data_IF_922706655330
#
_entry.id   IF_922706655330
#
_cell.length_a   1.000
_cell.length_b   1.000
_cell.length_c   1.000
_cell.angle_alpha   90.00
_cell.angle_beta   90.00
_cell.angle_gamma   90.00
#
_symmetry.space_group_name_H-M   'P 1'
#
loop_
_entity.id
_entity.type
_entity.pdbx_description
1 polymer ?
#
# COMPACT_ATOMS: atom_id res chain seq x y z
N UNK A 1 -6.86 -7.29 -9.39
CA UNK A 1 -6.40 -6.70 -8.53
C UNK A 1 -5.04 -5.94 -8.34
N UNK A 2 -4.80 -4.64 -7.76
CA UNK A 2 -3.75 -4.17 -7.55
C UNK A 2 -3.35 -4.68 -5.93
N UNK A 3 -1.51 -5.40 -5.89
CA UNK A 3 -0.88 -4.98 -4.46
C UNK A 3 -1.75 -4.37 -3.64
N UNK A 4 -2.01 -2.87 -3.57
CA UNK A 4 -2.66 -1.94 -3.12
C UNK A 4 -3.75 -2.12 -2.87
N UNK A 5 -4.46 -2.45 -3.49
CA UNK A 5 -6.14 -2.36 -3.22
C UNK A 5 -6.10 -3.78 -2.55
N UNK A 6 -5.57 -4.77 -2.54
CA UNK A 6 -5.66 -6.15 -1.46
C UNK A 6 -5.14 -5.45 -0.24
N UNK A 7 -4.06 -4.74 -0.09
CA UNK A 7 -3.60 -4.33 0.95
C UNK A 7 -4.28 -3.46 2.33
N UNK A 8 -5.19 -2.72 1.76
CA UNK A 8 -5.99 -1.73 1.81
C UNK A 8 -7.37 -2.68 2.61
N UNK A 9 -7.55 -3.40 1.42
CA UNK A 9 -8.69 -4.70 2.29
C UNK A 9 -8.53 -5.51 2.87
N UNK A 10 -6.79 -6.21 3.22
CA UNK A 10 -6.80 -6.43 4.32
C UNK A 10 -6.33 -6.29 5.86
N UNK A 11 -6.23 -4.83 5.42
CA UNK A 11 -5.85 -3.82 6.37
C UNK A 11 -7.42 -3.37 7.04
N UNK A 12 -8.15 -2.88 6.19
CA UNK A 12 -9.65 -2.98 6.95
C UNK A 12 -10.27 -3.63 7.60
N UNK A 13 -10.40 -5.03 7.67
CA UNK A 13 -10.40 -6.67 8.06
C UNK A 13 -9.79 -6.88 9.25
N UNK A 14 -8.46 -6.02 9.27
CA UNK A 14 -7.64 -6.27 10.11
C UNK A 14 -7.93 -5.03 11.79
N UNK A 15 -8.22 -3.97 11.35
CA UNK A 15 -8.77 -2.63 11.91
C UNK A 15 -9.84 -2.80 12.44
N UNK A 16 -10.85 -3.52 11.62
CA UNK A 16 -12.24 -3.46 12.27
C UNK A 16 -13.35 -4.82 12.49
N UNK A 17 -12.28 -5.73 12.62
CA UNK A 17 -12.44 -7.33 12.35
C UNK A 17 -13.15 -7.33 11.34
N UNK A 18 -13.45 -8.42 11.00
CA UNK A 18 -13.78 -8.96 9.52
C UNK A 18 -15.13 -8.30 9.00
N UNK A 19 -16.28 -8.77 10.17
CA UNK A 19 -17.71 -8.26 9.95
C UNK A 19 -17.54 -6.71 9.88
N UNK A 20 -16.65 -6.36 10.86
CA UNK A 20 -16.56 -4.01 10.29
C UNK A 20 -15.59 -4.24 9.55
N UNK A 21 -14.89 -4.94 8.69
CA UNK A 21 -14.41 -4.54 7.47
C UNK A 21 -15.14 -4.29 6.12
N UNK A 22 -15.65 -5.65 6.18
CA UNK A 22 -16.78 -5.10 5.01
C UNK A 22 -17.97 -4.55 5.34
N UNK A 23 -18.48 -4.84 6.45
CA UNK A 23 -19.05 -2.86 6.72
C UNK A 23 -19.08 -2.01 6.17
N UNK A 24 -17.69 -1.61 6.49
CA UNK A 24 -16.83 -0.39 5.95
C UNK A 24 -17.05 -0.47 4.52
N UNK A 25 -16.44 -1.37 4.10
CA UNK A 25 -16.02 -2.01 2.79
C UNK A 25 -17.57 -1.76 1.47
N UNK A 26 -18.59 -2.45 2.23
CA UNK A 26 -20.19 -2.04 2.02
C UNK A 26 -20.76 -0.89 1.61
N UNK A 27 -20.26 0.01 3.05
CA UNK A 27 -20.70 1.66 3.00
C UNK A 27 -19.62 2.56 1.85
N UNK A 28 -18.66 2.17 1.70
CA UNK A 28 -17.53 3.09 0.58
C UNK A 28 -17.66 2.35 -0.81
N UNK A 29 -18.29 1.21 -1.19
CA UNK A 29 -18.91 1.21 -2.23
C UNK A 29 -19.95 1.84 -2.75
N UNK A 30 -20.93 1.95 -2.32
CA UNK A 30 -21.45 3.29 -2.64
C UNK A 30 -20.92 4.38 -3.55
N UNK A 31 -20.16 4.91 -2.61
CA UNK A 31 -19.14 6.29 -3.09
C UNK A 31 -18.04 5.65 -3.99
N UNK A 32 -17.50 4.78 -4.38
CA UNK A 32 -16.68 4.70 -4.99
C UNK A 32 -17.09 4.65 -6.42
N UNK A 33 -16.50 5.10 -7.57
CA UNK A 33 -16.43 5.76 -9.13
C UNK A 33 -16.45 4.30 -9.48
N UNK A 34 -15.62 3.91 -9.79
CA UNK A 34 -14.49 3.00 -10.32
C UNK A 34 -13.54 2.41 -9.57
N UNK A 35 -13.35 0.90 -9.42
CA UNK A 35 -11.63 0.08 -8.78
C UNK A 35 -11.06 -0.06 -10.16
N UNK A 36 -9.57 0.59 -10.28
CA UNK A 36 -8.86 0.78 -10.77
C UNK A 36 -7.60 -0.56 -11.11
N UNK A 37 -7.47 -0.99 -11.90
CA UNK A 37 -6.31 -2.21 -11.60
C UNK A 37 -4.71 -2.03 -11.47
N UNK A 38 -4.45 -0.54 -11.33
CA UNK A 38 -3.29 -0.13 -10.74
C UNK A 38 -3.20 0.73 -9.24
N UNK A 39 -2.66 0.38 -8.07
CA UNK A 39 -2.88 0.93 -6.85
C UNK A 39 -2.50 2.87 -7.06
N UNK A 40 -1.52 3.07 -8.15
CA UNK A 40 -1.35 4.41 -8.59
C UNK A 40 -2.78 5.52 -8.65
N UNK A 41 -3.23 4.50 -9.98
CA UNK A 41 -4.84 5.58 -10.54
C UNK A 41 -5.47 5.96 -9.59
N UNK A 42 -5.80 5.81 -8.44
CA UNK A 42 -6.93 6.90 -7.79
C UNK A 42 -6.00 7.76 -7.52
N UNK A 43 -4.47 8.16 -7.20
CA UNK A 43 -3.91 9.44 -6.65
C UNK A 43 -3.98 10.15 -8.12
N UNK A 44 -3.95 9.59 -9.37
CA UNK A 44 -3.73 10.30 -10.87
C UNK A 44 -4.92 11.05 -10.88
N UNK A 45 -5.78 10.19 -10.80
CA UNK A 45 -7.09 11.01 -11.03
C UNK A 45 -7.94 11.87 -10.33
N UNK A 46 -7.46 12.02 -9.27
CA UNK A 46 -7.29 12.54 -7.97
C UNK A 46 -6.65 14.00 -8.10
N UNK A 47 -5.47 13.65 -8.85
CA UNK A 47 -4.36 15.23 -9.31
C UNK A 47 -5.11 15.61 -10.40
N UNK A 48 -5.27 14.96 -11.59
CA UNK A 48 -6.00 15.68 -12.44
C UNK A 48 -7.47 15.87 -12.46
N UNK A 49 -8.00 16.06 -11.35
CA UNK A 49 -9.80 16.87 -10.72
C UNK A 49 -10.69 15.97 -11.72
N UNK A 50 -9.96 14.61 -11.95
CA UNK A 50 -11.12 13.60 -12.56
C UNK A 50 -12.23 12.78 -11.48
N UNK A 51 -11.93 12.76 -10.29
CA UNK A 51 -12.37 12.26 -9.20
C UNK A 51 -11.80 13.09 -7.90
N UNK A 52 -12.70 13.21 -6.69
CA UNK A 52 -12.50 13.57 -5.81
C UNK A 52 -11.97 13.59 -4.61
N UNK A 53 -11.75 12.15 -4.55
CA UNK A 53 -10.87 11.09 -3.21
C UNK A 53 -10.37 10.03 -4.38
N UNK A 54 -9.15 10.00 -3.80
CA UNK A 54 -8.22 8.62 -4.46
C UNK A 54 -7.56 7.85 -3.25
N UNK A 55 -8.44 6.79 -2.85
CA UNK A 55 -7.39 5.87 -1.88
C UNK A 55 -6.09 5.58 -2.96
N UNK A 56 -5.13 5.76 -2.01
CA UNK A 56 -3.64 5.48 -2.51
C UNK A 56 -2.55 5.45 -1.39
N UNK A 57 -1.29 4.80 -2.03
CA UNK A 57 0.04 5.21 -0.76
C UNK A 57 0.22 6.86 -0.69
N UNK A 58 0.52 7.33 0.35
CA UNK A 58 0.93 8.47 0.48
C UNK A 58 2.26 9.30 -0.04
N UNK A 59 3.06 8.65 -0.28
CA UNK A 59 4.40 8.77 -0.91
C UNK A 59 3.82 8.80 -2.51
N UNK A 60 2.95 8.52 -2.81
CA UNK A 60 2.12 8.84 -4.12
C UNK A 60 1.92 9.85 -4.57
N UNK A 61 1.03 10.69 -3.12
CA UNK A 61 0.32 11.91 -2.92
C UNK A 61 1.05 12.57 -2.89
N UNK A 62 2.45 12.53 -1.92
CA UNK A 62 3.62 13.36 -1.50
C UNK A 62 4.16 13.81 -3.08
N UNK A 63 4.48 12.92 -4.07
CA UNK A 63 5.19 12.99 -5.47
C UNK A 63 4.32 13.84 -6.05
N UNK A 64 2.91 14.12 -6.50
CA UNK A 64 2.19 15.11 -6.98
C UNK A 64 2.04 16.18 -6.63
N UNK A 65 1.66 16.18 -5.41
CA UNK A 65 1.64 17.67 -4.35
C UNK A 65 3.05 18.64 -4.89
N UNK A 66 3.89 17.73 -4.64
CA UNK A 66 5.40 18.42 -5.37
C UNK A 66 5.51 18.70 -6.50
N UNK A 67 4.80 17.61 -7.45
CA UNK A 67 4.44 18.27 -8.89
C UNK A 67 2.96 19.56 -9.07
N UNK A 68 3.05 19.95 -8.10
CA UNK A 68 2.00 20.75 -7.88
C UNK A 68 0.60 20.36 -8.39
N UNK A 69 0.53 18.92 -7.86
CA UNK A 69 -1.24 18.69 -8.19
C UNK A 69 -1.83 19.47 -6.62
N UNK A 70 -3.01 19.72 -7.07
CA UNK A 70 -4.55 20.81 -5.92
C UNK A 70 -4.55 19.75 -5.33
N UNK A 71 -3.68 18.53 -4.26
CA UNK A 71 -4.05 17.21 -3.41
C UNK A 71 -3.68 17.83 -1.91
N UNK A 72 -4.49 17.19 -0.73
CA UNK A 72 -3.96 17.15 0.18
C UNK A 72 -4.34 15.82 0.66
N UNK A 73 -3.44 15.38 1.58
CA UNK A 73 -2.56 14.15 1.71
C UNK A 73 -3.67 13.93 3.08
N UNK A 74 -4.41 12.76 3.44
CA UNK A 74 -5.38 12.79 4.81
C UNK A 74 -4.52 11.21 5.15
N UNK A 75 -4.41 11.37 6.27
CA UNK A 75 -4.15 9.95 6.72
C UNK A 75 -4.95 9.56 7.89
N UNK A 76 -6.02 8.74 7.52
CA UNK A 76 -7.12 7.83 8.26
C UNK A 76 -6.91 8.35 10.10
N UNK A 77 -7.41 8.55 10.93
CA UNK A 77 -7.62 8.40 12.55
C UNK A 77 -7.34 6.72 12.95
N UNK A 78 -8.20 6.11 12.42
CA UNK A 78 -8.30 4.81 12.82
C UNK A 78 -7.13 3.80 12.46
N UNK A 79 -6.23 4.53 11.49
CA UNK A 79 -5.32 3.63 10.98
C UNK A 79 -5.13 3.33 9.75
N UNK A 80 -3.82 3.01 8.97
CA UNK A 80 -3.34 2.88 7.93
C UNK A 80 -2.64 1.70 7.66
N UNK A 81 -2.89 0.59 6.52
CA UNK A 81 -2.40 -0.35 5.76
C UNK A 81 -0.49 0.04 5.73
N UNK A 82 0.15 -0.89 5.49
CA UNK A 82 1.21 -0.73 4.93
C UNK A 82 1.75 -2.32 4.82
N UNK A 83 3.00 -1.90 3.47
CA UNK A 83 3.32 -3.69 3.39
C UNK A 83 5.09 -3.38 3.49
N UNK A 84 5.59 -4.75 3.26
CA UNK A 84 7.14 -4.69 3.88
C UNK A 84 7.32 -5.36 2.44
N UNK A 85 8.18 -4.61 1.73
CA UNK A 85 9.32 -4.45 0.84
C UNK A 85 10.48 -6.14 1.23
N UNK A 86 10.42 -7.47 0.69
CA UNK A 86 11.12 -8.48 1.49
C UNK A 86 11.74 -9.09 0.32
N UNK A 87 13.44 -9.24 0.29
CA UNK A 87 14.14 -10.07 -0.40
C UNK A 87 14.10 -11.73 -0.29
N UNK A 88 14.18 -12.28 -0.97
CA UNK A 88 13.72 -14.13 -0.63
C UNK A 88 15.02 -14.23 -1.89
N UNK A 89 15.77 -15.44 -1.61
CA UNK A 89 16.81 -16.39 -2.67
C UNK A 89 14.92 -17.92 -2.77
N UNK A 90 15.23 -18.16 -4.35
CA UNK A 90 14.69 -19.08 -4.92
C UNK A 90 15.16 -20.30 -4.73
N UNK A 91 14.58 -21.11 -4.21
CA UNK A 91 14.93 -22.39 -3.89
C UNK A 91 15.81 -23.31 -4.82
N UNK A 92 16.87 -23.91 -4.68
CA UNK A 92 17.24 -24.59 -5.95
C UNK A 92 18.06 -23.74 -7.01
N UNK A 93 17.79 -22.49 -7.07
CA UNK A 93 19.05 -21.89 -7.83
C UNK A 93 20.24 -22.50 -8.05
N UNK A 94 20.93 -22.15 -9.07
CA UNK A 94 22.65 -22.80 -9.07
C UNK A 94 23.51 -21.45 -9.01
N UNK A 95 23.15 -20.09 -8.61
CA UNK A 95 23.99 -19.01 -8.46
C UNK A 95 23.58 -18.81 -6.86
N UNK A 96 23.43 -19.90 -5.95
CA UNK A 96 23.14 -19.78 -4.61
C UNK A 96 24.58 -18.59 -3.79
N UNK A 97 25.46 -18.37 -4.29
CA UNK A 97 26.35 -17.56 -3.27
C UNK A 97 26.56 -16.49 -3.89
N UNK A 98 25.91 -16.11 -4.60
CA UNK A 98 25.76 -14.85 -5.38
C UNK A 98 24.62 -13.85 -5.28
N UNK A 99 23.51 -15.41 -5.21
CA UNK A 99 22.05 -14.61 -4.80
C UNK A 99 22.40 -14.36 -2.91
N UNK A 100 22.97 -14.91 -2.43
CA UNK A 100 23.19 -14.44 -1.02
C UNK A 100 24.23 -13.30 -0.85
N UNK A 101 25.35 -12.93 -1.61
CA UNK A 101 25.65 -11.35 -1.91
C UNK A 101 25.17 -10.41 -1.87
N UNK A 102 23.95 -10.84 -3.08
CA UNK A 102 22.53 -9.76 -2.77
C UNK A 102 21.77 -9.48 -1.58
N UNK A 103 20.85 -10.48 -1.83
CA UNK A 103 20.48 -10.35 -0.05
C UNK A 103 20.90 -10.29 1.26
N UNK A 104 21.83 -10.13 1.41
CA UNK A 104 22.65 -9.48 2.41
C UNK A 104 23.12 -7.97 2.38
N UNK A 105 23.18 -7.59 0.96
CA UNK A 105 23.40 -6.50 0.57
C UNK A 105 21.93 -5.70 1.13
N UNK A 106 21.01 -6.40 0.46
CA UNK A 106 19.86 -5.65 0.59
C UNK A 106 19.19 -5.37 2.08
N UNK A 107 19.65 -5.38 3.03
CA UNK A 107 19.56 -5.39 4.48
C UNK A 107 20.71 -4.74 5.35
N UNK A 108 21.60 -3.98 4.38
CA UNK A 108 22.92 -2.81 4.65
C UNK A 108 21.55 -2.04 5.06
N UNK A 109 22.44 -0.91 5.62
CA UNK A 109 22.04 0.45 5.80
C UNK A 109 22.46 1.66 4.58
N UNK A 110 23.31 1.22 3.61
CA UNK A 110 23.38 1.48 2.33
C UNK A 110 22.33 1.47 1.75
N UNK A 111 21.57 0.29 1.71
CA UNK A 111 20.62 -0.08 0.55
C UNK A 111 19.46 0.77 1.08
N UNK A 112 19.42 0.74 2.49
CA UNK A 112 18.01 1.45 2.74
C UNK A 112 18.15 2.82 2.81
N UNK A 113 19.19 3.65 3.20
CA UNK A 113 19.57 4.59 2.42
C UNK A 113 19.34 5.50 0.79
N UNK A 114 19.88 4.05 0.24
CA UNK A 114 19.12 4.25 -1.75
C UNK A 114 17.54 3.94 -1.57
N UNK A 115 17.22 3.11 -0.66
CA UNK A 115 15.75 3.34 -0.85
C UNK A 115 14.69 4.09 -0.72
N UNK A 116 15.05 5.04 0.14
CA UNK A 116 14.49 6.61 0.59
C UNK A 116 14.12 7.32 -0.89
N UNK A 117 15.22 6.59 -1.68
CA UNK A 117 14.67 7.76 -3.17
C UNK A 117 13.49 7.49 -3.60
N UNK A 118 12.62 6.29 -3.28
CA UNK A 118 11.46 5.33 -3.75
C UNK A 118 10.82 5.07 -2.49
N UNK A 119 10.87 5.40 -1.26
CA UNK A 119 10.23 4.85 -0.56
C UNK A 119 10.06 6.42 1.06
N UNK A 120 9.07 6.44 1.34
CA UNK A 120 9.39 7.46 2.67
C UNK A 120 9.04 6.74 4.26
N UNK A 121 9.50 5.19 4.18
CA UNK A 121 9.60 4.80 4.61
C UNK A 121 10.54 3.43 4.62
N UNK A 122 11.22 3.39 5.55
CA UNK A 122 12.83 1.98 5.17
C UNK A 122 12.46 1.47 6.68
N UNK A 123 13.46 -0.01 6.19
CA UNK A 123 13.55 -1.03 7.44
C UNK A 123 14.52 -0.83 8.11
N UNK A 124 15.11 0.32 8.58
CA UNK A 124 15.80 0.59 9.55
C UNK A 124 15.61 1.86 10.04
N UNK A 125 15.10 1.94 11.29
CA UNK A 125 14.41 2.68 11.90
C UNK A 125 15.90 4.24 11.87
N UNK A 126 15.53 5.61 11.47
CA UNK A 126 16.29 6.74 11.95
C UNK A 126 17.00 6.84 10.49
N UNK A 127 17.03 5.65 9.22
CA UNK A 127 17.78 5.82 8.01
C UNK A 127 17.43 7.09 7.17
N UNK A 128 15.53 6.61 7.00
CA UNK A 128 14.52 7.43 6.43
C UNK A 128 14.74 8.70 6.51
N UNK A 129 15.15 9.77 5.30
CA UNK A 129 15.21 11.72 5.52
C UNK A 129 13.56 11.78 5.38
N UNK A 130 13.46 13.16 5.77
CA UNK A 130 12.04 13.34 5.31
C UNK A 130 11.82 13.67 4.45
N UNK A 131 10.52 12.99 3.70
CA UNK A 131 9.61 13.66 1.83
C UNK A 131 9.41 14.42 1.86
N UNK A 132 9.67 15.61 1.49
CA UNK A 132 8.33 16.63 1.47
C UNK A 132 6.91 16.51 0.78
N UNK A 133 6.03 17.25 1.24
CA UNK A 133 4.38 16.96 1.68
C UNK A 133 3.86 15.45 2.54
N UNK A 134 5.01 14.69 2.71
CA UNK A 134 4.95 13.31 3.46
C UNK A 134 4.00 13.72 4.79
N UNK A 135 3.13 12.91 5.21
CA UNK A 135 2.56 13.20 6.50
C UNK A 135 3.29 12.87 7.71
N UNK A 136 3.21 13.83 8.41
CA UNK A 136 4.56 13.21 9.78
C UNK A 136 4.49 12.23 10.98
N UNK A 137 2.73 12.47 10.89
CA UNK A 137 1.96 11.47 11.54
C UNK A 137 1.18 9.90 11.07
N UNK A 138 2.33 9.49 9.82
CA UNK A 138 2.38 8.87 8.88
C UNK A 138 2.42 7.21 9.90
N UNK A 139 3.38 7.23 10.20
CA UNK A 139 4.57 6.04 10.78
C UNK A 139 3.61 5.70 12.12
N UNK A 140 2.97 7.07 12.54
CA UNK A 140 2.32 6.52 14.19
C UNK A 140 0.94 6.10 13.79
N UNK A 141 0.22 6.13 12.55
CA UNK A 141 -0.97 5.39 12.26
C UNK A 141 -1.16 4.01 11.68
N UNK A 142 0.07 3.90 11.47
CA UNK A 142 0.74 2.59 10.43
C UNK A 142 -0.01 1.49 11.67
N UNK A 143 -0.60 0.47 11.14
CA UNK A 143 -1.46 -0.75 11.55
C UNK A 143 -0.47 -1.65 12.31
N UNK A 144 -0.55 -2.65 13.45
CA UNK A 144 0.31 -3.70 13.76
C UNK A 144 -0.30 -5.00 12.45
N UNK A 145 0.36 -5.09 11.33
CA UNK A 145 0.12 -5.68 10.46
C UNK A 145 0.03 -6.87 10.25
N UNK A 146 -0.66 -7.92 10.42
CA UNK A 146 -0.68 -9.24 10.37
C UNK A 146 -0.39 -10.12 8.56
N UNK A 147 0.97 -9.19 8.23
CA UNK A 147 1.23 -10.39 7.10
C UNK A 147 1.13 -11.76 6.81
N UNK A 148 0.97 -12.51 7.59
CA UNK A 148 0.79 -13.75 7.69
C UNK A 148 -1.01 -14.14 7.58
N UNK A 149 -1.81 -14.10 8.42
CA UNK A 149 -3.08 -13.38 7.88
C UNK A 149 -3.35 -12.85 6.57
N UNK A 150 -3.01 -12.17 6.04
CA UNK A 150 -2.89 -11.81 4.80
C UNK A 150 -3.02 -12.61 4.09
N UNK A 151 -1.46 -13.31 4.14
CA UNK A 151 -0.98 -14.12 2.78
C UNK A 151 -1.49 -15.67 2.94
N UNK A 152 -2.07 -15.88 3.98
CA UNK A 152 -2.85 -17.14 4.24
C UNK A 152 -4.43 -16.72 3.61
N UNK A 153 -4.98 -15.86 4.02
CA UNK A 153 -6.38 -15.41 3.70
C UNK A 153 -6.28 -14.44 2.13
N UNK A 154 -5.26 -14.43 1.09
CA UNK A 154 -5.74 -13.92 0.17
C UNK A 154 -6.48 -14.27 -0.77
N UNK A 155 -6.79 -15.49 -1.11
CA UNK A 155 -7.42 -16.11 -1.90
C UNK A 155 -8.93 -16.25 -1.46
N UNK A 156 -9.35 -16.24 -0.20
CA UNK A 156 -10.51 -15.81 0.41
C UNK A 156 -11.02 -14.58 0.67
N UNK A 157 -10.07 -13.56 0.66
CA UNK A 157 -10.74 -12.05 0.69
C UNK A 157 -10.59 -11.81 -0.52
N UNK A 158 -9.77 -12.11 -1.38
CA UNK A 158 -10.47 -11.50 -3.32
C UNK A 158 -11.52 -12.20 -3.50
N UNK A 159 -11.92 -13.48 -3.27
CA UNK A 159 -12.94 -14.01 -3.81
C UNK A 159 -14.12 -13.18 -3.71
N UNK A 160 -14.20 -12.97 -1.64
CA UNK A 160 -15.46 -12.30 -1.30
C UNK A 160 -15.40 -10.73 -1.86
N UNK A 161 -14.56 -10.28 -2.10
CA UNK A 161 -13.90 -9.07 -2.23
C UNK A 161 -14.95 -8.61 -3.56
N UNK A 162 -14.37 -9.66 -4.34
CA UNK A 162 -14.92 -9.60 -5.98
C UNK A 162 -16.75 -10.35 -6.10
N UNK A 163 -16.82 -10.74 -5.40
CA UNK A 163 -18.11 -11.35 -5.09
C UNK A 163 -19.19 -9.93 -4.95
N UNK A 164 -18.57 -9.07 -4.07
CA UNK A 164 -18.87 -7.73 -3.40
C UNK A 164 -19.38 -6.81 -4.29
N UNK A 165 -17.96 -6.75 -5.06
CA UNK A 165 -17.76 -5.22 -6.08
C UNK A 165 -17.13 -5.26 -6.90
N UNK A 166 -17.04 -6.39 -7.56
CA UNK A 166 -16.59 -6.25 -8.71
C UNK A 166 -17.34 -5.66 -10.00
N UNK A 167 -18.71 -5.03 -9.52
CA UNK A 167 -19.36 -4.49 -10.46
C UNK A 167 -19.03 -3.27 -11.31
N UNK A 168 -18.05 -2.23 -10.52
CA UNK A 168 -17.81 -0.93 -10.51
C UNK A 168 -16.10 -1.41 -10.90
N UNK A 169 -15.26 -2.71 -11.51
CA UNK A 169 -13.97 -2.91 -11.66
C UNK A 169 -13.80 -2.57 -13.27
N UNK A 170 -12.48 -1.54 -13.30
CA UNK A 170 -12.45 -1.04 -15.04
C UNK A 170 -12.57 -2.34 -15.73
N UNK A 171 -12.92 -2.21 -16.93
CA UNK A 171 -12.96 -3.63 -18.20
C UNK A 171 -11.40 -4.08 -17.90
N UNK A 172 -11.16 -5.18 -18.40
CA UNK A 172 -9.81 -5.79 -18.74
C UNK A 172 -9.15 -5.61 -19.68
#
# INVERSE_FOLDING_TARGET
SSGTGFLDVSSWLQLFGEEGGWKFMDGLHENIARYTHSGSKPCKLAAAGEIPIGVSFAFRGAKSKAKGAPLEIIVPEEGVGWDMEATAIVAGTDNLEDAKKLADWTVTQEANEMYNTGYAVVAIPGVAKPVEHFPANLTEKMIENDFEFAANNRKRILAEWQKRYDSKSDPK
#
